data_IF_158028557280
#
_entry.id   IF_158028557280
#
_cell.length_a   1.000
_cell.length_b   1.000
_cell.length_c   1.000
_cell.angle_alpha   90.00
_cell.angle_beta   90.00
_cell.angle_gamma   90.00
#
_symmetry.space_group_name_H-M   'P 1'
#
loop_
_entity.id
_entity.type
_entity.pdbx_description
1 polymer ?
#
# COMPACT_ATOMS: atom_id res chain seq x y z
N UNK A 1 16.90 13.77 -19.56
CA UNK A 1 17.12 12.45 -19.39
C UNK A 1 16.28 11.86 -18.40
N UNK A 2 15.46 11.14 -19.32
CA UNK A 2 14.01 10.54 -18.61
C UNK A 2 14.75 10.04 -17.88
N UNK A 3 14.30 9.49 -16.16
CA UNK A 3 14.62 8.97 -15.22
C UNK A 3 13.74 7.92 -14.80
N UNK A 4 14.50 6.45 -15.91
CA UNK A 4 13.39 5.44 -15.69
C UNK A 4 13.12 5.22 -14.20
N UNK A 5 12.07 4.96 -13.44
CA UNK A 5 12.28 4.75 -12.04
C UNK A 5 11.56 3.25 -12.62
N UNK A 6 12.46 2.52 -11.39
CA UNK A 6 12.24 0.56 -11.50
C UNK A 6 11.20 0.75 -10.60
N UNK A 7 10.10 0.31 -10.39
CA UNK A 7 8.70 -0.26 -9.76
C UNK A 7 9.46 -1.59 -8.62
N UNK A 8 9.69 -1.88 -7.97
CA UNK A 8 10.29 -2.89 -7.14
C UNK A 8 8.73 -3.42 -6.32
N UNK A 9 8.56 -2.70 -5.72
CA UNK A 9 7.22 -3.26 -4.69
C UNK A 9 5.77 -2.41 -5.21
N UNK A 10 4.44 -3.19 -4.96
CA UNK A 10 3.00 -2.61 -5.64
C UNK A 10 2.71 -2.87 -4.26
N UNK A 11 1.87 -1.69 -3.81
CA UNK A 11 1.35 -2.02 -2.06
C UNK A 11 -0.18 -1.49 -2.03
N UNK A 12 -1.39 -2.78 -2.58
CA UNK A 12 -2.50 -2.09 -1.97
C UNK A 12 -3.32 -2.25 -0.83
N UNK A 13 -4.22 -1.57 -0.41
CA UNK A 13 -5.04 -1.76 0.83
C UNK A 13 -6.74 -2.41 0.22
N UNK A 14 -7.04 -3.70 0.90
CA UNK A 14 -8.05 -4.28 0.30
C UNK A 14 -8.63 -3.88 1.38
N UNK A 15 -10.30 -3.78 1.27
CA UNK A 15 -11.10 -4.10 2.21
C UNK A 15 -12.10 -4.76 2.00
N UNK A 16 -12.81 -6.39 2.78
CA UNK A 16 -13.27 -7.51 2.89
C UNK A 16 -14.29 -7.27 3.71
N UNK A 17 -15.62 -7.22 3.65
CA UNK A 17 -16.71 -7.72 5.00
C UNK A 17 -15.84 -7.00 6.80
N UNK A 18 -15.23 -5.42 6.43
CA UNK A 18 -15.01 -4.93 7.84
C UNK A 18 -13.45 -4.79 8.15
N UNK A 19 -12.87 -5.89 7.41
CA UNK A 19 -11.31 -6.25 7.55
C UNK A 19 -10.52 -5.79 6.23
N UNK A 20 -9.23 -5.13 7.04
CA UNK A 20 -8.64 -4.56 6.15
C UNK A 20 -7.09 -5.30 5.75
N UNK A 21 -6.81 -5.87 4.46
CA UNK A 21 -5.95 -6.04 4.17
C UNK A 21 -4.92 -5.49 3.24
N UNK A 22 -3.55 -5.38 3.67
CA UNK A 22 -2.40 -4.86 2.59
C UNK A 22 -1.99 -6.14 1.79
N UNK A 23 -2.12 -6.28 0.34
CA UNK A 23 -1.45 -6.73 -0.19
C UNK A 23 -0.12 -6.45 -0.79
N UNK A 24 1.03 -6.99 -0.49
CA UNK A 24 2.18 -6.44 -1.29
C UNK A 24 2.91 -7.47 -2.21
N UNK A 25 3.13 -6.75 -3.65
CA UNK A 25 3.28 -7.89 -4.79
C UNK A 25 4.79 -7.24 -4.62
N UNK A 26 6.03 -8.32 -4.13
CA UNK A 26 7.42 -8.48 -4.89
C UNK A 26 7.31 -8.17 -6.22
N UNK A 27 7.24 -7.40 -7.01
CA UNK A 27 7.48 -7.08 -9.09
C UNK A 27 8.65 -7.71 -9.49
N UNK A 28 10.25 -7.71 -8.52
CA UNK A 28 10.76 -8.26 -9.06
C UNK A 28 10.73 -9.61 -8.70
N UNK A 29 10.61 -10.28 -7.98
CA UNK A 29 10.41 -11.86 -7.49
C UNK A 29 9.04 -12.73 -7.78
N UNK A 30 7.86 -11.71 -8.11
CA UNK A 30 6.45 -12.23 -8.59
C UNK A 30 6.08 -12.46 -7.77
N UNK A 31 6.19 -12.45 -6.37
CA UNK A 31 5.34 -13.00 -5.25
C UNK A 31 4.26 -12.00 -4.42
N UNK A 32 3.28 -12.61 -4.17
CA UNK A 32 2.13 -11.41 -3.40
C UNK A 32 2.43 -12.25 -2.05
N UNK A 33 1.78 -11.07 -1.16
CA UNK A 33 2.11 -11.95 0.46
C UNK A 33 0.89 -10.65 0.70
N UNK A 34 0.49 -11.11 2.42
CA UNK A 34 -1.02 -10.08 2.52
C UNK A 34 -0.82 -10.27 3.97
N UNK A 35 -1.00 -9.17 4.56
CA UNK A 35 -1.21 -8.42 5.88
C UNK A 35 -2.70 -8.14 6.68
N UNK A 36 -3.23 -8.65 7.45
CA UNK A 36 -4.17 -7.66 7.94
C UNK A 36 -3.67 -6.50 8.76
N UNK A 37 -4.43 -5.44 8.70
CA UNK A 37 -4.12 -3.89 8.73
C UNK A 37 -5.12 -3.49 9.68
N UNK A 38 -4.88 -3.48 11.17
CA UNK A 38 -5.86 -2.56 12.06
C UNK A 38 -7.03 -1.50 11.09
N UNK A 39 -8.07 -0.85 11.38
CA UNK A 39 -9.04 0.57 11.14
C UNK A 39 -8.93 1.55 11.37
N UNK A 40 -7.66 1.36 12.94
CA UNK A 40 -7.20 2.52 13.16
C UNK A 40 -5.74 3.25 12.53
N UNK A 41 -5.30 2.39 12.01
CA UNK A 41 -4.21 2.54 10.99
C UNK A 41 -4.45 2.88 9.63
N UNK A 42 -5.92 2.36 9.27
CA UNK A 42 -6.42 3.19 7.90
C UNK A 42 -6.88 4.11 7.91
N UNK A 43 -7.41 4.79 9.30
CA UNK A 43 -8.15 5.87 9.31
C UNK A 43 -7.52 7.00 9.31
N UNK A 44 -5.78 6.86 9.71
CA UNK A 44 -4.87 7.50 9.75
C UNK A 44 -4.12 7.87 8.07
N UNK A 45 -4.65 7.35 7.15
CA UNK A 45 -3.71 7.31 5.84
C UNK A 45 -4.25 8.57 4.97
N UNK A 46 -5.41 9.16 5.23
CA UNK A 46 -5.98 10.90 4.87
C UNK A 46 -5.22 11.64 5.74
N UNK A 47 -4.48 11.61 6.87
CA UNK A 47 -3.76 12.56 7.40
C UNK A 47 -2.20 12.35 6.63
N UNK A 48 -1.87 10.82 6.80
CA UNK A 48 -0.59 11.35 5.96
C UNK A 48 -0.85 11.69 4.51
N UNK A 49 -1.75 11.48 3.81
CA UNK A 49 -1.69 12.08 2.40
C UNK A 49 -2.14 14.01 2.00
N UNK A 50 -2.65 14.24 3.07
CA UNK A 50 -3.03 15.07 3.29
C UNK A 50 -2.04 15.71 3.23
N UNK A 51 -0.63 15.45 3.96
CA UNK A 51 0.76 16.01 4.68
C UNK A 51 1.28 15.95 3.28
N UNK A 52 1.40 15.42 2.61
CA UNK A 52 2.32 15.68 1.47
C UNK A 52 2.20 16.43 0.39
N UNK A 53 1.06 16.58 0.13
CA UNK A 53 0.22 17.60 -0.59
C UNK A 53 0.39 19.03 -0.11
N UNK A 54 0.66 19.42 1.30
CA UNK A 54 0.81 20.45 1.98
C UNK A 54 2.50 21.70 1.71
#
# INVERSE_FOLDING_TARGET
MLRTQTLLFAAELVQDNGTYTLVVEDVTAGTVQSTPVPKAMVDKLPVFLAALTA
#
